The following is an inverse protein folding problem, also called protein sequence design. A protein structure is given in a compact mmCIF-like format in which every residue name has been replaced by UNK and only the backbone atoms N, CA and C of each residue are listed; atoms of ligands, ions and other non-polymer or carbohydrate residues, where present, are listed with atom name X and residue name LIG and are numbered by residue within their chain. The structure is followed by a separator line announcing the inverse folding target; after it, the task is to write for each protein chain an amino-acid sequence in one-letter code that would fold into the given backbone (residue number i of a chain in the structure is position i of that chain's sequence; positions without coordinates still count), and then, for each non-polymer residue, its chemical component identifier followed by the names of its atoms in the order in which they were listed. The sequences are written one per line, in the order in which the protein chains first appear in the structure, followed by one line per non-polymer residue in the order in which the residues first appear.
data_IF_347418675553
#
_entry.id   IF_347418675553
#
_cell.length_a   1.000
_cell.length_b   1.000
_cell.length_c   1.000
_cell.angle_alpha   90.00
_cell.angle_beta   90.00
_cell.angle_gamma   90.00
#
_symmetry.space_group_name_H-M   'P 1'
#
loop_
_entity.id
_entity.type
_entity.pdbx_description
1 polymer ?
#
# COMPACT_ATOMS: atom_id res chain seq x y z
N UNK A 1 -25.50 0.86 24.66
CA UNK A 1 -24.30 1.77 23.92
C UNK A 1 -24.36 3.25 24.68
N UNK A 2 -23.18 3.28 24.95
CA UNK A 2 -23.12 4.55 26.00
C UNK A 2 -22.74 5.95 25.75
N UNK A 3 -23.27 5.81 23.93
CA UNK A 3 -23.02 7.40 23.32
C UNK A 3 -24.51 8.10 23.04
N UNK A 4 -25.57 7.16 22.88
CA UNK A 4 -26.90 7.54 22.28
C UNK A 4 -26.74 8.06 20.91
N UNK A 5 -27.88 8.08 20.35
CA UNK A 5 -27.67 8.45 18.69
C UNK A 5 -27.24 10.05 18.50
N UNK A 6 -27.41 10.75 19.16
CA UNK A 6 -26.50 11.72 19.17
C UNK A 6 -24.98 11.93 19.14
N UNK A 7 -24.15 10.49 19.92
CA UNK A 7 -22.94 10.75 20.20
C UNK A 7 -22.55 10.21 18.95
N UNK A 8 -23.47 8.90 18.30
CA UNK A 8 -22.80 8.24 17.01
C UNK A 8 -22.56 9.15 16.27
N UNK A 9 -23.97 10.19 15.79
CA UNK A 9 -23.93 11.11 14.91
C UNK A 9 -22.39 11.89 14.72
N UNK A 10 -22.47 13.02 15.84
CA UNK A 10 -21.35 13.56 16.11
C UNK A 10 -19.95 12.48 15.49
N UNK A 11 -19.65 11.67 16.10
CA UNK A 11 -18.86 10.78 15.78
C UNK A 11 -18.42 10.54 14.48
N UNK A 12 -19.71 10.44 13.26
CA UNK A 12 -20.11 10.56 11.88
C UNK A 12 -19.25 11.43 11.55
N UNK A 13 -19.87 12.74 12.10
CA UNK A 13 -19.72 13.84 11.22
C UNK A 13 -18.42 14.31 11.11
N UNK A 14 -17.60 13.70 12.24
CA UNK A 14 -16.00 14.32 12.43
C UNK A 14 -15.42 13.47 11.74
N UNK A 15 -15.73 12.38 11.03
CA UNK A 15 -15.20 10.86 10.61
C UNK A 15 -15.26 11.78 9.06
N UNK A 16 -16.40 12.02 8.42
CA UNK A 16 -16.58 12.61 7.23
C UNK A 16 -16.27 14.18 6.81
N UNK A 17 -15.86 14.92 8.18
CA UNK A 17 -15.30 16.05 8.46
C UNK A 17 -13.34 15.29 7.64
N UNK A 18 -13.35 14.70 8.27
CA UNK A 18 -11.57 14.66 8.22
C UNK A 18 -11.67 13.94 6.66
N UNK A 19 -12.69 12.51 6.25
CA UNK A 19 -12.63 12.35 5.08
C UNK A 19 -12.77 13.42 3.62
N UNK A 20 -13.80 14.44 4.13
CA UNK A 20 -13.93 15.91 2.90
C UNK A 20 -12.51 16.30 2.95
N UNK A 21 -11.68 16.68 4.11
CA UNK A 21 -10.23 17.37 4.32
C UNK A 21 -9.51 16.51 3.07
N UNK A 22 -9.27 15.53 3.39
CA UNK A 22 -8.31 14.45 2.61
C UNK A 22 -8.37 14.80 1.33
N UNK A 23 -9.96 14.20 1.09
CA UNK A 23 -10.05 14.36 -0.37
C UNK A 23 -9.99 15.53 -1.10
N UNK A 24 -10.18 16.66 -0.43
CA UNK A 24 -9.67 17.96 -0.98
C UNK A 24 -8.29 18.33 -1.37
N UNK A 25 -7.36 17.47 -0.52
CA UNK A 25 -6.25 17.58 -0.79
C UNK A 25 -5.85 16.74 -1.63
N UNK A 26 -6.34 15.77 -1.92
CA UNK A 26 -6.21 14.51 -3.29
C UNK A 26 -6.85 15.37 -4.45
N UNK A 27 -7.39 16.04 -4.19
CA UNK A 27 -8.24 16.42 -5.99
C UNK A 27 -7.22 18.01 -6.09
N UNK A 28 -6.57 18.53 -5.07
CA UNK A 28 -6.13 20.09 -5.34
C UNK A 28 -4.69 19.64 -5.70
N UNK A 29 -3.75 18.45 -5.18
CA UNK A 29 -2.85 18.27 -5.53
C UNK A 29 -2.44 18.34 -7.11
N UNK A 30 -1.24 19.04 -7.59
CA UNK A 30 -1.02 18.87 -8.98
C UNK A 30 0.65 18.29 -8.79
N UNK A 31 0.52 17.87 -10.04
CA UNK A 31 2.10 16.95 -10.38
C UNK A 31 2.89 18.11 -11.36
N UNK A 32 4.14 18.44 -11.51
CA UNK A 32 4.96 19.34 -11.75
C UNK A 32 4.95 19.53 -13.34
N UNK A 33 3.58 18.77 -14.30
CA UNK A 33 3.51 18.27 -15.48
C UNK A 33 1.84 19.50 -15.21
N UNK A 34 1.43 20.06 -14.17
CA UNK A 34 -0.24 21.12 -13.80
C UNK A 34 -1.48 19.71 -13.97
N UNK A 35 -1.12 18.72 -14.49
CA UNK A 35 -2.16 17.57 -14.03
C UNK A 35 -2.26 17.33 -12.98
N UNK A 36 -3.72 16.78 -12.43
CA UNK A 36 -3.79 16.21 -11.32
C UNK A 36 -3.49 15.16 -10.35
N UNK A 37 -2.76 14.84 -9.72
CA UNK A 37 -1.98 14.31 -9.28
C UNK A 37 -2.60 12.42 -8.69
N UNK A 38 -3.40 12.59 -8.34
CA UNK A 38 -4.54 11.46 -8.06
C UNK A 38 -5.93 11.90 -8.79
N UNK A 39 -6.39 10.23 -8.67
CA UNK A 39 -7.90 10.30 -9.20
C UNK A 39 -8.77 10.05 -8.06
N UNK A 40 -9.65 10.53 -7.76
CA UNK A 40 -10.46 10.39 -6.84
C UNK A 40 -11.82 9.26 -7.18
N UNK A 41 -11.48 7.68 -6.64
CA UNK A 41 -12.83 6.89 -6.79
C UNK A 41 -13.75 6.83 -6.04
N UNK A 42 -13.82 7.48 -4.62
CA UNK A 42 -15.01 7.64 -4.11
C UNK A 42 -16.26 8.48 -4.56
N UNK A 43 -17.45 8.28 -3.98
CA UNK A 43 -18.59 8.29 -4.66
C UNK A 43 -18.57 9.98 -3.47
N UNK A 44 -17.78 10.89 -3.61
CA UNK A 44 -17.63 12.15 -2.64
C UNK A 44 -18.26 12.09 -1.12
N UNK A 45 -18.83 13.60 -0.78
CA UNK A 45 -19.30 13.64 0.57
C UNK A 45 -20.80 13.40 1.01
N UNK A 46 -21.33 12.38 0.03
CA UNK A 46 -22.92 12.86 0.34
C UNK A 46 -23.63 11.30 0.17
N UNK A 47 -22.50 10.58 -0.37
CA UNK A 47 -23.13 8.77 -0.80
C UNK A 47 -21.98 7.96 -0.12
N UNK A 48 -21.59 8.41 0.80
CA UNK A 48 -19.91 7.31 0.72
C UNK A 48 -19.78 7.36 2.34
N UNK A 49 -19.29 6.14 2.54
CA UNK A 49 -18.66 5.87 4.27
C UNK A 49 -17.64 6.88 4.22
N UNK A 50 -17.01 7.22 5.24
CA UNK A 50 -15.82 7.86 5.53
C UNK A 50 -14.68 7.47 5.15
N UNK A 51 -14.28 7.38 4.13
CA UNK A 51 -13.62 6.52 3.36
C UNK A 51 -13.03 7.30 2.32
N UNK A 52 -11.72 7.84 1.74
CA UNK A 52 -10.89 8.36 0.67
C UNK A 52 -10.67 6.89 0.11
N UNK A 53 -11.44 6.80 -1.57
CA UNK A 53 -10.17 5.94 -2.49
C UNK A 53 -9.89 6.98 -3.44
N UNK A 54 -8.78 6.75 -3.55
CA UNK A 54 -7.83 7.34 -4.94
C UNK A 54 -6.85 6.60 -5.61
N UNK A 55 -6.24 6.81 -7.07
CA UNK A 55 -5.16 5.94 -7.46
C UNK A 55 -4.44 7.41 -7.79
N UNK A 56 -3.28 7.10 -8.29
CA UNK A 56 -2.30 8.05 -8.98
C UNK A 56 -2.66 8.00 -10.41
N UNK A 57 -2.90 8.94 -11.09
CA UNK A 57 -3.48 9.42 -12.11
C UNK A 57 -2.26 8.85 -13.15
N UNK A 58 -2.99 7.63 -14.26
CA UNK A 58 -2.85 7.20 -14.76
C UNK A 58 -1.72 7.95 -15.63
N UNK A 59 -2.69 8.98 -16.45
CA UNK A 59 -1.73 9.79 -17.79
C UNK A 59 -0.85 10.46 -17.42
N UNK A 60 -0.19 11.01 -16.01
CA UNK A 60 1.07 11.15 -15.97
C UNK A 60 2.49 9.91 -16.15
N UNK A 61 1.79 8.76 -16.48
CA UNK A 61 2.82 7.93 -16.72
C UNK A 61 4.47 7.95 -15.47
N UNK A 62 3.76 8.05 -14.44
CA UNK A 62 4.66 7.61 -13.81
C UNK A 62 5.76 6.34 -13.36
N UNK A 63 6.31 6.71 -12.87
CA UNK A 63 7.34 5.19 -12.64
C UNK A 63 7.46 4.30 -11.74
N UNK A 64 6.45 4.91 -10.29
CA UNK A 64 5.58 4.12 -9.41
C UNK A 64 4.45 4.30 -9.34
N UNK A 65 3.76 3.38 -8.53
CA UNK A 65 2.38 3.07 -8.60
C UNK A 65 1.70 3.18 -7.28
N UNK A 66 0.64 3.37 -7.27
CA UNK A 66 -0.21 3.00 -5.57
C UNK A 66 0.45 2.23 -4.44
N UNK A 67 1.18 0.80 -4.90
CA UNK A 67 1.54 0.05 -3.98
C UNK A 67 3.32 0.63 -3.81
N UNK A 68 3.68 0.96 -4.35
CA UNK A 68 5.00 2.02 -4.02
C UNK A 68 4.87 3.05 -3.70
N UNK A 69 3.66 3.36 -3.45
CA UNK A 69 3.47 4.73 -2.50
C UNK A 69 3.03 4.28 -0.91
N UNK A 70 2.41 3.44 -1.07
CA UNK A 70 1.93 2.28 0.49
C UNK A 70 3.18 2.34 0.78
N UNK A 71 4.65 1.32 0.47
CA UNK A 71 5.35 0.98 0.85
C UNK A 71 6.27 2.47 1.16
N UNK A 72 6.47 3.29 0.18
CA UNK A 72 6.91 4.58 1.13
C UNK A 72 6.49 5.07 2.26
N UNK A 73 5.03 5.13 2.34
CA UNK A 73 4.51 5.48 3.62
C UNK A 73 4.37 4.55 4.49
N UNK A 74 4.71 3.77 4.38
CA UNK A 74 5.01 2.93 5.39
C UNK A 74 6.49 2.70 6.57
N UNK A 75 7.38 3.26 6.01
CA UNK A 75 8.10 4.04 6.54
C UNK A 75 8.11 4.94 7.68
N UNK A 76 7.16 5.95 7.24
CA UNK A 76 6.92 6.96 8.49
C UNK A 76 5.24 6.16 9.02
N UNK A 77 5.53 4.75 9.42
CA UNK A 77 4.22 4.10 9.92
C UNK A 77 3.16 4.76 10.03
N UNK A 78 3.00 5.00 8.22
CA UNK A 78 1.30 5.27 8.00
C UNK A 78 1.11 4.14 7.12
N UNK A 79 -0.01 3.43 7.37
CA UNK A 79 -0.61 2.46 6.92
C UNK A 79 -1.34 2.37 5.80
N UNK A 80 -1.37 2.71 4.50
CA UNK A 80 -2.45 3.07 3.44
C UNK A 80 -2.68 2.13 2.83
N UNK A 81 -3.72 1.46 2.31
CA UNK A 81 -4.06 0.07 1.77
C UNK A 81 -4.11 0.19 0.48
N UNK A 82 -2.91 -0.19 -0.16
CA UNK A 82 -2.89 -0.04 -1.90
C UNK A 82 -3.64 -1.48 -2.16
N UNK A 83 -4.23 -1.56 -3.46
CA UNK A 83 -4.67 -3.06 -3.65
C UNK A 83 -5.05 -3.09 -5.17
N UNK A 84 -4.37 -4.22 -5.78
CA UNK A 84 -5.10 -4.14 -6.75
C UNK A 84 -6.82 -4.55 -7.43
N UNK A 85 -7.48 -3.82 -8.77
CA UNK A 85 -8.19 -3.76 -9.00
C UNK A 85 -9.14 -5.25 -9.43
N UNK A 86 -8.19 -5.92 -9.28
CA UNK A 86 -8.29 -7.39 -9.90
C UNK A 86 -8.82 -8.32 -8.88
N UNK A 87 -9.63 -9.86 -9.07
CA UNK A 87 -9.80 -10.29 -8.06
C UNK A 87 -9.84 -11.44 -8.63
N UNK A 88 -9.19 -12.86 -7.88
CA UNK A 88 -9.25 -13.99 -8.68
C UNK A 88 -11.02 -14.96 -8.73
N UNK A 89 -11.08 -15.18 -9.46
CA UNK A 89 -12.65 -15.98 -9.68
C UNK A 89 -12.01 -17.57 -9.39
N UNK A 90 -12.35 -18.25 -8.51
CA UNK A 90 -12.26 -19.39 -8.24
C UNK A 90 -12.98 -20.19 -8.92
N UNK A 91 -14.51 -19.83 -9.36
CA UNK A 91 -15.44 -20.47 -10.20
C UNK A 91 -14.88 -20.63 -12.24
N UNK A 92 -13.99 -19.78 -11.99
CA UNK A 92 -13.24 -19.76 -13.47
C UNK A 92 -11.73 -20.41 -13.29
N UNK A 93 -11.83 -21.59 -12.29
CA UNK A 93 -10.24 -21.90 -12.85
C UNK A 93 -8.99 -20.69 -11.91
N UNK A 94 -9.32 -20.33 -11.41
CA UNK A 94 -8.38 -18.82 -10.33
C UNK A 94 -7.92 -17.42 -11.63
N UNK A 95 -8.63 -17.95 -12.71
CA UNK A 95 -8.22 -16.57 -13.53
C UNK A 95 -8.48 -14.87 -12.86
N UNK A 96 -7.44 -14.48 -13.25
CA UNK A 96 -7.41 -12.90 -12.67
C UNK A 96 -8.66 -12.12 -13.41
N UNK A 97 -9.73 -11.30 -13.22
CA UNK A 97 -11.11 -10.77 -13.38
C UNK A 97 -11.21 -9.48 -12.94
N UNK A 98 -11.40 -8.74 -13.68
CA UNK A 98 -11.75 -7.36 -13.37
C UNK A 98 -12.62 -6.73 -12.25
N UNK A 99 -12.61 -6.33 -11.38
CA UNK A 99 -13.50 -5.77 -9.99
C UNK A 99 -14.65 -5.12 -10.72
N UNK A 100 -14.38 -4.26 -11.79
CA UNK A 100 -15.21 -3.13 -12.63
C UNK A 100 -14.83 -3.23 -13.92
N UNK A 101 -15.74 -3.16 -14.59
CA UNK A 101 -15.85 -3.29 -16.16
C UNK A 101 -14.91 -2.18 -16.85
N UNK A 102 -14.36 -1.34 -16.72
CA UNK A 102 -14.35 0.33 -16.72
C UNK A 102 -12.64 0.25 -16.83
N UNK A 103 -11.79 -0.84 -16.22
CA UNK A 103 -10.93 -0.53 -15.37
C UNK A 103 -9.88 -2.02 -15.74
N UNK A 104 -8.75 -1.80 -16.35
CA UNK A 104 -7.98 -3.12 -16.19
C UNK A 104 -7.96 -4.07 -14.83
N UNK A 105 -7.51 -5.30 -14.54
CA UNK A 105 -7.47 -5.75 -13.72
C UNK A 105 -5.99 -5.30 -12.67
N UNK A 106 -4.73 -5.13 -13.75
CA UNK A 106 -3.73 -4.74 -13.33
C UNK A 106 -3.87 -3.16 -12.53
N UNK A 107 -4.63 -2.49 -12.75
CA UNK A 107 -4.72 -1.31 -12.04
C UNK A 107 -4.78 -1.11 -10.37
N UNK A 108 -4.12 -0.25 -9.75
CA UNK A 108 -3.95 0.00 -8.66
C UNK A 108 -4.56 0.89 -7.83
N UNK A 109 -5.14 0.97 -7.22
CA UNK A 109 -5.55 2.04 -6.07
C UNK A 109 -5.27 1.96 -4.78
N UNK A 110 -5.57 2.93 -3.87
CA UNK A 110 -5.60 2.61 -2.47
C UNK A 110 -6.85 3.62 -1.60
N UNK A 111 -6.74 3.24 -0.53
CA UNK A 111 -7.53 3.58 0.29
C UNK A 111 -7.26 4.48 1.70
N UNK A 112 -7.86 4.99 2.36
CA UNK A 112 -7.80 5.75 3.62
C UNK A 112 -8.75 5.83 4.26
N UNK A 113 -9.20 4.85 5.51
CA UNK A 113 -10.35 4.63 6.13
C UNK A 113 -10.00 5.89 7.43
N UNK A 114 -11.34 6.68 7.41
CA UNK A 114 -10.89 7.78 8.80
C UNK A 114 -12.11 6.94 9.13
N UNK A 115 -11.33 6.09 10.82
CA UNK A 115 -11.59 5.78 11.80
C UNK A 115 -11.95 7.15 12.98
N UNK A 116 -12.53 6.91 14.03
CA UNK A 116 -12.91 7.73 15.09
C UNK A 116 -11.86 8.57 15.95
N UNK A 117 -10.20 7.46 15.38
CA UNK A 117 -9.32 8.24 15.94
C UNK A 117 -8.28 9.04 15.09
N UNK A 118 -8.83 8.90 14.06
CA UNK A 118 -8.22 9.89 12.99
C UNK A 118 -8.78 11.04 13.13
N UNK A 119 -8.12 12.05 13.56
CA UNK A 119 -8.27 13.85 14.21
C UNK A 119 -7.71 14.56 12.85
N UNK A 120 -8.15 15.75 13.07
CA UNK A 120 -7.78 16.83 12.14
C UNK A 120 -6.52 16.66 11.77
N UNK A 121 -6.01 16.86 12.91
CA UNK A 121 -3.97 17.08 13.07
C UNK A 121 -3.31 15.61 13.00
N UNK A 122 -4.22 14.56 12.73
CA UNK A 122 -3.08 13.25 12.48
C UNK A 122 -3.40 13.65 11.02
N UNK A 123 -4.50 14.20 10.26
CA UNK A 123 -4.72 13.92 8.74
C UNK A 123 -3.92 15.21 8.41
N UNK A 124 -3.57 16.58 8.90
CA UNK A 124 -2.54 17.14 8.38
C UNK A 124 -1.14 16.65 8.28
N UNK A 125 -0.48 15.92 9.86
CA UNK A 125 0.43 15.44 9.53
C UNK A 125 0.35 14.09 8.37
N UNK A 126 -0.44 13.17 8.11
CA UNK A 126 -0.37 12.53 7.30
C UNK A 126 -0.39 13.12 5.66
N UNK A 127 -0.76 14.18 5.45
CA UNK A 127 -0.79 14.91 4.13
C UNK A 127 0.64 15.26 4.10
N UNK A 128 1.63 15.96 5.30
CA UNK A 128 3.07 16.27 4.95
C UNK A 128 3.59 15.30 4.91
N UNK A 129 3.41 13.99 5.12
CA UNK A 129 4.35 12.58 4.84
C UNK A 129 4.09 12.43 3.29
N UNK A 130 2.54 12.69 3.14
CA UNK A 130 2.46 12.02 1.68
C UNK A 130 3.04 13.44 0.72
N UNK A 131 3.31 15.07 0.82
CA UNK A 131 3.93 14.86 0.28
C UNK A 131 5.40 14.78 0.09
N UNK A 132 6.26 15.00 1.65
CA UNK A 132 7.28 14.44 1.70
C UNK A 132 7.72 13.04 0.82
N UNK A 133 7.11 12.23 0.89
CA UNK A 133 7.27 10.69 -0.01
C UNK A 133 6.82 11.12 -1.41
N UNK A 134 6.10 11.69 -1.89
CA UNK A 134 5.89 12.16 -2.87
C UNK A 134 7.06 12.77 -3.85
N UNK A 135 7.99 13.87 -3.03
CA UNK A 135 8.99 14.00 -3.29
C UNK A 135 9.98 13.05 -3.74
N UNK A 136 10.27 12.05 -3.00
CA UNK A 136 11.22 11.35 -2.88
C UNK A 136 11.01 10.26 -3.77
N UNK A 137 9.66 9.84 -4.12
CA UNK A 137 9.55 9.24 -5.44
C UNK A 137 9.79 9.61 -6.52
N UNK A 138 9.07 10.83 -7.09
CA UNK A 138 9.66 11.70 -8.07
C UNK A 138 11.11 11.80 -8.10
N UNK A 139 11.86 12.04 -7.32
CA UNK A 139 13.37 12.10 -7.46
C UNK A 139 14.32 10.58 -7.91
N UNK A 140 13.34 9.61 -7.69
CA UNK A 140 14.30 8.45 -7.83
C UNK A 140 13.73 7.91 -9.17
N UNK A 141 14.64 7.74 -10.08
CA UNK A 141 14.87 7.08 -11.89
C UNK A 141 14.09 5.60 -11.64
N UNK A 142 14.48 5.13 -10.62
CA UNK A 142 14.28 3.50 -11.19
C UNK A 142 12.99 3.13 -10.37
N UNK A 143 12.14 3.82 -9.66
CA UNK A 143 11.18 3.67 -8.80
C UNK A 143 11.53 3.24 -7.40
N UNK A 144 10.57 2.56 -6.87
CA UNK A 144 11.29 2.25 -5.35
C UNK A 144 11.14 0.83 -4.93
N UNK A 145 11.45 0.00 -6.47
CA UNK A 145 12.34 -0.90 -6.19
C UNK A 145 13.88 -0.37 -6.00
N UNK A 146 14.28 0.58 -6.37
CA UNK A 146 15.55 1.19 -5.96
C UNK A 146 15.84 0.99 -4.46
N UNK A 147 14.71 1.63 -3.21
CA UNK A 147 14.84 1.90 -1.88
C UNK A 147 15.47 0.06 -1.44
N UNK A 148 14.52 -0.89 -2.26
CA UNK A 148 14.73 -1.94 -1.33
C UNK A 148 15.94 -2.70 -1.35
N UNK A 149 16.80 -2.26 -2.21
CA UNK A 149 18.40 -2.52 -2.96
C UNK A 149 18.99 -1.55 -1.72
N UNK A 150 18.94 -0.53 -0.87
CA UNK A 150 19.67 0.04 -0.29
C UNK A 150 19.53 -0.79 1.45
N UNK A 151 17.95 -1.06 1.60
CA UNK A 151 17.68 -1.63 2.81
C UNK A 151 18.51 -2.93 3.17
N UNK A 152 18.62 -3.31 1.93
CA UNK A 152 19.59 -5.42 2.09
C UNK A 152 21.35 -4.66 2.25
N UNK A 153 21.73 -3.57 1.80
CA UNK A 153 23.00 -3.05 2.25
C UNK A 153 23.42 -2.32 3.49
N UNK A 154 22.45 -1.90 4.50
CA UNK A 154 22.12 -1.26 5.61
C UNK A 154 22.25 -2.30 6.89
N UNK A 155 21.82 -4.01 6.47
CA UNK A 155 21.85 -5.36 7.45
C UNK A 155 22.97 -5.67 7.50
N UNK A 156 24.39 -5.38 6.73
CA UNK A 156 25.44 -5.79 7.07
C UNK A 156 26.52 -5.16 7.32
N UNK A 157 26.38 -4.58 8.38
CA UNK A 157 27.76 -4.10 9.26
C UNK A 157 27.55 -4.73 10.41
N UNK A 158 28.31 -6.04 10.44
CA UNK A 158 28.80 -6.86 11.49
C UNK A 158 29.93 -5.77 12.45
N UNK A 159 29.55 -5.53 13.54
CA UNK A 159 30.25 -4.83 14.58
C UNK A 159 31.12 -6.06 15.14
N UNK A 160 32.23 -6.09 14.63
CA UNK A 160 33.29 -7.13 15.11
C UNK A 160 33.47 -6.26 16.29
N UNK A 161 33.65 -6.57 17.84
CA UNK A 161 34.32 -5.84 18.72
C UNK A 161 35.56 -6.30 18.42
N UNK A 162 36.72 -5.47 18.02
CA UNK A 162 38.25 -5.19 18.39
C UNK A 162 38.50 -4.73 19.90
N UNK A 163 38.94 -5.55 20.47
CA UNK A 163 39.80 -5.13 21.99
C UNK A 163 40.92 -4.26 21.68
N UNK A 164 41.34 -3.23 22.17
CA UNK A 164 42.09 -2.26 21.86
C UNK A 164 43.08 -2.62 22.21
N UNK A 165 44.30 -2.36 20.95
CA UNK A 165 45.59 -2.47 21.33
C UNK A 165 46.22 -2.07 20.19
N UNK A 166 46.77 -0.79 19.91
CA UNK A 166 47.12 0.03 19.04
C UNK A 166 46.81 0.13 17.35
N UNK A 167 47.71 1.43 17.00
CA UNK A 167 47.38 2.16 15.65
C UNK A 167 47.75 1.33 14.55
N UNK A 168 46.67 1.33 13.95
CA UNK A 168 47.10 1.89 12.73
C UNK A 168 46.00 1.80 11.01
N UNK A 169 46.22 2.53 10.26
CA UNK A 169 45.38 3.08 8.71
C UNK A 169 45.13 2.02 8.24
N UNK A 170 44.21 1.69 7.76
CA UNK A 170 43.48 0.85 6.84
C UNK A 170 42.73 1.03 5.74
N UNK A 171 43.23 1.78 4.67
CA UNK A 171 42.55 1.06 2.67
C UNK A 171 41.53 0.65 2.67
N UNK A 172 40.64 1.15 2.01
CA UNK A 172 39.58 0.84 1.44
C UNK A 172 39.78 0.05 -0.07
N UNK A 173 39.19 -1.43 -0.04
CA UNK A 173 39.66 -2.03 -0.84
C UNK A 173 38.49 -2.38 -1.87
N UNK A 174 38.35 -1.93 -3.25
CA UNK A 174 37.32 -2.19 -3.57
C UNK A 174 37.32 -3.80 -4.56
N UNK A 175 36.98 -4.76 -3.90
CA UNK A 175 36.88 -5.70 -4.39
C UNK A 175 35.75 -6.18 -5.76
N UNK A 176 35.98 -6.08 -6.57
CA UNK A 176 35.03 -6.84 -7.95
C UNK A 176 34.63 -8.65 -7.54
N UNK A 177 33.36 -8.59 -7.45
CA UNK A 177 33.06 -10.40 -7.42
C UNK A 177 32.01 -10.32 -8.11
N UNK A 178 32.34 -11.35 -8.93
CA UNK A 178 31.72 -11.85 -10.56
C UNK A 178 30.83 -13.01 -9.94
N UNK A 179 29.14 -12.88 -10.86
CA UNK A 179 28.59 -13.38 -10.61
C UNK A 179 28.58 -15.42 -10.56
N UNK A 180 27.96 -16.02 -9.85
CA UNK A 180 28.20 -17.44 -9.25
C UNK A 180 26.20 -18.04 -9.59
N UNK A 181 25.85 -19.07 -10.21
CA UNK A 181 24.80 -18.95 -10.59
C UNK A 181 24.29 -20.33 -9.75
N UNK A 182 22.73 -20.15 -9.12
CA UNK A 182 22.61 -21.07 -7.85
C UNK A 182 22.28 -22.26 -8.35
N UNK A 183 22.97 -23.13 -7.45
CA UNK A 183 22.76 -24.55 -7.09
C UNK A 183 21.27 -24.90 -6.28
N UNK A 184 20.67 -25.63 -6.94
CA UNK A 184 19.82 -26.96 -6.59
C UNK A 184 19.26 -27.11 -4.97
N UNK A 185 18.14 -26.21 -5.16
CA UNK A 185 17.34 -26.70 -4.13
C UNK A 185 16.64 -28.08 -3.68
N UNK A 186 17.37 -28.49 -2.72
CA UNK A 186 16.11 -29.99 -2.39
C UNK A 186 14.89 -29.71 -2.40
N UNK A 187 14.00 -30.92 -2.61
CA UNK A 187 12.48 -31.13 -3.23
C UNK A 187 12.39 -31.52 -1.28
N UNK A 188 11.25 -30.68 -1.12
CA UNK A 188 10.65 -31.07 0.33
C UNK A 188 9.55 -31.67 0.43
N UNK A 189 9.73 -33.17 -0.16
CA UNK A 189 8.36 -34.21 -0.10
C UNK A 189 6.97 -33.55 1.04
N UNK A 190 5.80 -33.08 0.49
CA UNK A 190 4.85 -32.71 0.95
C UNK A 190 3.71 -33.66 1.37
N UNK A 191 3.30 -34.20 2.18
CA UNK A 191 2.64 -35.64 2.41
C UNK A 191 1.89 -35.21 2.48
N UNK A 192 0.95 -35.87 2.06
CA UNK A 192 -0.99 -35.92 1.76
C UNK A 192 -1.57 -35.93 3.22
N UNK A 193 -2.09 -34.88 3.19
CA UNK A 193 -3.37 -34.76 4.43
C UNK A 193 -4.54 -35.41 3.26
N UNK A 194 -4.70 -35.99 4.21
CA UNK A 194 -6.14 -37.07 3.79
C UNK A 194 -7.52 -36.03 3.55
N UNK A 195 -8.74 -36.45 2.69
CA UNK A 195 -9.98 -35.86 2.61
C UNK A 195 -10.69 -35.74 3.89
N UNK A 196 -11.58 -35.03 4.24
CA UNK A 196 -12.83 -35.42 5.13
C UNK A 196 -14.03 -34.12 4.12
N UNK A 197 -14.82 -34.67 3.32
CA UNK A 197 -15.89 -34.11 2.79
C UNK A 197 -16.97 -33.40 3.45
N UNK A 198 -16.57 -31.90 3.82
CA UNK A 198 -17.91 -30.84 4.03
C UNK A 198 -19.17 -31.14 3.38
N UNK A 199 -20.12 -31.47 3.32
CA UNK A 199 -21.30 -31.52 2.94
C UNK A 199 -22.08 -30.40 2.21
N UNK A 200 -22.72 -30.19 1.31
CA UNK A 200 -23.22 -28.59 0.72
C UNK A 200 -25.05 -29.52 1.42
N UNK A 201 -25.31 -28.44 1.80
CA UNK A 201 -27.06 -28.27 1.41
C UNK A 201 -27.44 -26.54 1.14
N UNK A 202 -27.87 -26.08 -0.02
CA UNK A 202 -28.68 -25.41 -0.04
C UNK A 202 -30.07 -25.74 -0.47
N UNK A 203 -30.24 -25.57 -0.30
CA UNK A 203 -32.43 -26.05 -0.70
C UNK A 203 -32.98 -24.37 -0.67
N UNK A 204 -32.97 -23.55 -1.48
CA UNK A 204 -34.11 -22.52 -1.15
C UNK A 204 -35.55 -23.28 -2.29
N UNK A 205 -36.53 -22.59 -1.16
CA UNK A 205 -37.96 -23.10 -2.14
C UNK A 205 -38.76 -22.00 -1.33
N UNK A 206 -39.33 -21.02 -2.71
CA UNK A 206 -40.54 -20.03 -2.61
C UNK A 206 -41.41 -20.92 -2.24
N UNK A 207 -42.30 -20.73 -1.83
CA UNK A 207 -44.32 -20.84 -1.73
C UNK A 207 -44.91 -19.53 -0.72
N UNK A 208 -45.45 -18.99 -1.29
CA UNK A 208 -46.61 -18.05 -1.34
C UNK A 208 -46.74 -16.48 -0.17
#
# INVERSE_FOLDING_TARGET
MRLGMSGYTQKVQNQMRVAAYLRKYMKDLKHSSGKPRFQVLDGGDTCTLPVVAARINPDLKLHYDDIDLQHALSESHWYVSGYSLGFENFNNGGAMENLVSDVPAETTMFRIVCKSNLTMSLAEQLIDHFNEVLEVLDSLPAGYNAMKSNHLKVTRVSFARASFGGLSFAKVNMDEEEDDPPSKRQKVDFVKAEKTPCRKRYSLHHVC
#
